data_IF_218525317436
#
_entry.id   IF_218525317436
#
_cell.length_a   1.000
_cell.length_b   1.000
_cell.length_c   1.000
_cell.angle_alpha   90.00
_cell.angle_beta   90.00
_cell.angle_gamma   90.00
#
_symmetry.space_group_name_H-M   'P 1'
#
loop_
_entity.id
_entity.type
_entity.pdbx_description
1 polymer ?
#
# COMPACT_ATOMS: atom_id res chain seq x y z
N UNK A 1 -8.52 -10.70 -12.17
CA UNK A 1 -6.81 -11.66 -13.08
C UNK A 1 -6.15 -10.72 -13.93
N UNK A 2 -5.17 -10.54 -13.55
CA UNK A 2 -3.85 -10.80 -14.50
C UNK A 2 -2.98 -11.26 -15.20
N UNK A 3 -2.55 -11.09 -16.55
CA UNK A 3 -1.90 -12.09 -17.10
C UNK A 3 0.20 -11.35 -17.43
N UNK A 4 0.32 -10.06 -16.84
CA UNK A 4 1.51 -9.33 -16.84
C UNK A 4 1.80 -8.70 -15.83
N UNK A 5 3.24 -7.93 -15.57
CA UNK A 5 3.22 -6.55 -14.39
C UNK A 5 2.37 -5.90 -14.81
N UNK A 6 2.30 -5.31 -16.21
CA UNK A 6 1.61 -3.90 -16.33
C UNK A 6 0.40 -4.00 -16.55
N UNK A 7 -0.10 -5.29 -16.50
CA UNK A 7 -1.44 -5.37 -16.19
C UNK A 7 -1.77 -5.30 -14.44
N UNK A 8 -1.08 -5.73 -13.78
CA UNK A 8 -1.21 -5.46 -12.54
C UNK A 8 -1.48 -4.22 -11.92
N UNK A 9 -0.09 -3.52 -12.81
CA UNK A 9 0.24 -1.68 -12.18
C UNK A 9 -1.30 -1.35 -12.83
N UNK A 10 -1.39 -1.11 -14.19
CA UNK A 10 -2.95 -0.50 -14.24
C UNK A 10 -4.05 -0.97 -13.79
N UNK A 11 -4.28 -2.38 -13.01
CA UNK A 11 -5.84 -2.44 -12.11
C UNK A 11 -5.36 -1.64 -10.97
N UNK A 12 -4.42 -1.63 -10.43
CA UNK A 12 -3.87 -0.96 -9.24
C UNK A 12 -4.51 0.59 -9.82
N UNK A 13 -3.86 1.23 -10.70
CA UNK A 13 -4.45 2.66 -11.14
C UNK A 13 -5.88 2.64 -11.29
N UNK A 14 -6.68 1.53 -12.24
CA UNK A 14 -8.15 2.14 -12.26
C UNK A 14 -8.59 1.69 -10.80
N UNK A 15 -7.93 0.90 -9.77
CA UNK A 15 -8.80 1.05 -8.52
C UNK A 15 -8.73 2.66 -7.94
N UNK A 16 -7.24 3.06 -7.96
CA UNK A 16 -7.46 4.17 -7.19
C UNK A 16 -7.79 5.38 -7.81
N UNK A 17 -8.75 5.13 -8.78
CA UNK A 17 -9.45 6.28 -9.10
C UNK A 17 -10.71 5.97 -8.99
N UNK A 18 -11.78 4.93 -8.70
CA UNK A 18 -12.76 4.22 -8.56
C UNK A 18 -12.95 4.12 -6.96
N UNK A 19 -12.51 3.68 -6.12
CA UNK A 19 -12.74 3.08 -4.88
C UNK A 19 -11.57 3.57 -3.92
N UNK A 20 -11.27 4.33 -4.06
CA UNK A 20 -9.91 4.97 -3.20
C UNK A 20 -10.17 6.33 -2.59
N UNK A 21 -10.85 6.43 -1.16
CA UNK A 21 -10.94 7.78 -1.09
C UNK A 21 -9.83 8.08 0.58
N UNK A 22 -10.12 9.15 1.24
CA UNK A 22 -9.49 9.23 2.34
C UNK A 22 -9.75 8.34 3.35
N UNK A 23 -9.03 8.57 4.27
CA UNK A 23 -9.30 6.93 5.26
C UNK A 23 -9.51 5.48 4.66
N UNK A 24 -9.00 5.28 3.13
CA UNK A 24 -9.48 3.93 2.92
C UNK A 24 -8.15 2.79 3.40
N UNK A 25 -8.59 2.01 3.70
CA UNK A 25 -7.39 0.57 4.02
C UNK A 25 -7.76 -0.27 3.28
N UNK A 26 -6.54 -0.46 2.33
CA UNK A 26 -6.14 -1.68 1.82
C UNK A 26 -5.61 -2.94 2.37
N UNK A 27 -6.42 -3.90 2.64
CA UNK A 27 -5.22 -5.10 3.13
C UNK A 27 -5.00 -5.79 1.93
N UNK A 28 -3.95 -5.64 1.52
CA UNK A 28 -3.12 -6.65 0.59
C UNK A 28 -2.80 -8.18 0.94
N UNK A 29 -2.89 -9.55 0.34
CA UNK A 29 -2.88 -10.84 0.58
C UNK A 29 -2.53 -11.25 -0.30
N UNK A 30 -1.40 -12.04 0.02
CA UNK A 30 -0.76 -13.18 -1.26
C UNK A 30 0.52 -13.57 -1.10
N UNK A 31 0.82 -14.82 -1.91
CA UNK A 31 2.39 -15.36 -1.48
C UNK A 31 3.36 -14.11 -2.06
N UNK A 32 4.40 -14.99 -1.85
CA UNK A 32 5.90 -14.03 -2.28
C UNK A 32 5.81 -13.88 -3.26
N UNK A 33 6.36 -12.77 -4.34
CA UNK A 33 5.73 -12.89 -5.54
C UNK A 33 4.66 -12.62 -6.20
N UNK A 34 3.63 -12.05 -5.41
CA UNK A 34 2.11 -12.03 -5.90
C UNK A 34 1.84 -11.53 -6.48
N UNK A 35 2.44 -10.28 -6.88
CA UNK A 35 2.59 -8.58 -7.35
C UNK A 35 1.60 -7.80 -6.59
N UNK A 36 1.69 -7.74 -5.17
CA UNK A 36 1.15 -6.92 -4.17
C UNK A 36 1.85 -5.51 -4.27
N UNK A 37 3.24 -5.41 -4.28
CA UNK A 37 3.62 -4.57 -4.63
C UNK A 37 4.09 -3.66 -5.69
N UNK A 38 3.43 -4.47 -7.09
CA UNK A 38 3.46 -4.20 -8.06
C UNK A 38 1.81 -3.06 -8.19
N UNK A 39 0.97 -3.97 -7.88
CA UNK A 39 -0.48 -3.01 -7.71
C UNK A 39 -0.12 -2.24 -6.89
N UNK A 40 0.33 -2.58 -5.88
CA UNK A 40 0.65 -0.86 -4.86
C UNK A 40 1.12 0.13 -5.51
N UNK A 41 2.58 0.45 -6.54
CA UNK A 41 2.74 1.07 -7.63
C UNK A 41 1.84 1.73 -8.56
N UNK A 42 1.09 0.92 -8.84
CA UNK A 42 -0.07 1.17 -9.85
C UNK A 42 -1.14 2.33 -9.42
N UNK A 43 -1.41 1.55 -8.21
CA UNK A 43 -2.37 2.78 -7.24
C UNK A 43 -1.67 4.19 -6.70
N UNK A 44 -0.63 4.39 -6.25
CA UNK A 44 0.22 5.76 -6.11
C UNK A 44 0.01 6.35 -6.95
N UNK A 45 0.61 5.59 -8.73
CA UNK A 45 0.75 6.66 -9.58
C UNK A 45 -0.94 7.01 -10.15
N UNK A 46 -1.69 6.10 -10.28
CA UNK A 46 -3.56 6.49 -10.17
C UNK A 46 -3.78 8.12 -9.35
N UNK A 47 -3.45 7.79 -7.74
CA UNK A 47 -3.88 8.99 -7.41
C UNK A 47 -3.03 9.95 -7.82
N UNK A 48 -1.68 10.12 -8.78
CA UNK A 48 -1.47 10.93 -9.46
C UNK A 48 0.01 11.37 -8.97
N UNK A 49 0.81 10.34 -7.86
CA UNK A 49 2.14 10.67 -7.31
C UNK A 49 3.04 9.85 -8.33
N UNK A 50 4.31 10.98 -8.00
CA UNK A 50 5.92 11.06 -9.49
C UNK A 50 6.59 9.92 -8.34
N UNK A 51 6.14 9.36 -7.24
CA UNK A 51 6.75 8.52 -6.87
C UNK A 51 7.38 7.55 -7.53
N UNK A 52 8.72 6.68 -6.95
CA UNK A 52 9.36 5.80 -7.40
C UNK A 52 8.70 4.52 -5.73
N UNK A 53 8.04 3.66 -6.46
CA UNK A 53 7.08 2.45 -5.14
C UNK A 53 8.12 1.61 -5.21
N UNK A 54 8.68 1.38 -3.70
CA UNK A 54 9.67 0.00 -3.23
C UNK A 54 8.99 -0.63 -2.38
N UNK A 55 8.83 -2.11 -2.01
CA UNK A 55 8.23 -2.35 -0.97
C UNK A 55 9.34 -2.59 0.42
N UNK A 56 8.51 -2.02 1.56
CA UNK A 56 9.23 -1.00 2.96
C UNK A 56 9.54 -2.54 3.65
N UNK A 57 9.99 -3.70 3.13
CA UNK A 57 10.17 -4.77 3.74
C UNK A 57 10.82 -4.48 5.35
N UNK A 58 12.10 -3.66 5.20
CA UNK A 58 12.85 -3.35 5.74
C UNK A 58 12.60 -2.12 6.89
N UNK A 59 11.92 -1.44 6.65
CA UNK A 59 11.72 -0.26 7.14
C UNK A 59 10.00 0.31 7.45
N UNK A 60 9.34 -1.04 7.23
CA UNK A 60 8.37 -1.17 7.97
C UNK A 60 6.87 -0.02 7.01
N UNK A 61 7.60 0.96 6.84
CA UNK A 61 6.31 1.83 5.96
C UNK A 61 7.31 2.68 5.45
N UNK A 62 6.43 3.31 4.38
CA UNK A 62 6.88 3.94 3.20
C UNK A 62 5.68 5.19 2.94
N UNK A 63 6.01 6.59 3.03
CA UNK A 63 4.88 7.72 2.68
C UNK A 63 5.08 8.54 1.28
N UNK A 64 3.85 7.82 0.45
CA UNK A 64 4.16 8.43 -1.32
C UNK A 64 3.35 10.01 -0.91
N UNK A 65 3.71 11.20 -0.83
CA UNK A 65 3.13 12.69 -0.71
C UNK A 65 3.20 13.02 -2.26
N UNK A 66 1.98 13.73 -2.63
CA UNK A 66 2.28 14.44 -3.90
C UNK A 66 1.06 13.62 -4.58
N UNK A 67 0.21 12.85 -4.42
CA UNK A 67 -0.90 12.33 -5.18
C UNK A 67 -1.76 13.28 -4.59
N UNK A 68 -3.13 12.67 -5.16
CA UNK A 68 -5.00 13.36 -5.37
C UNK A 68 -4.77 12.74 -3.04
N UNK A 69 -3.97 11.67 -2.57
CA UNK A 69 -3.86 11.83 -1.31
C UNK A 69 -2.59 11.36 -0.82
N UNK A 70 -2.14 11.31 -0.02
CA UNK A 70 -1.13 10.72 0.55
C UNK A 70 -1.08 9.64 0.80
N UNK A 71 0.17 8.35 0.15
CA UNK A 71 -0.38 6.85 0.68
C UNK A 71 1.00 6.73 2.14
N UNK A 72 0.56 5.61 2.40
CA UNK A 72 1.16 4.99 3.81
C UNK A 72 1.14 3.60 3.45
N UNK A 73 2.07 3.16 2.55
CA UNK A 73 2.50 2.03 3.04
C UNK A 73 2.99 1.08 3.41
N UNK A 74 2.62 0.13 4.09
CA UNK A 74 3.45 -0.73 5.23
C UNK A 74 3.26 -1.88 4.84
N UNK A 75 4.36 -2.97 4.90
CA UNK A 75 4.99 -4.12 4.90
C UNK A 75 5.05 -5.23 6.12
N UNK A 76 4.12 -5.85 6.56
CA UNK A 76 3.93 -6.56 7.75
C UNK A 76 4.70 -8.59 7.72
N UNK A 77 5.02 -8.49 6.31
CA UNK A 77 6.34 -9.93 5.65
C UNK A 77 7.34 -10.26 7.31
N UNK A 78 8.10 -9.55 7.81
CA UNK A 78 8.72 -9.72 9.29
C UNK A 78 8.28 -9.08 9.96
N UNK A 79 6.95 -8.25 10.52
CA UNK A 79 6.87 -8.31 11.94
C UNK A 79 6.60 -9.77 12.56
N UNK A 80 7.38 -10.22 13.46
CA UNK A 80 7.35 -11.46 13.96
C UNK A 80 5.95 -11.47 15.01
N UNK A 81 5.56 -10.10 15.73
CA UNK A 81 4.65 -9.92 17.01
C UNK A 81 3.33 -8.51 16.36
N UNK A 82 2.60 -8.34 17.08
CA UNK A 82 1.61 -7.56 17.00
C UNK A 82 1.81 -6.77 17.96
N UNK A 83 2.03 -6.35 19.04
CA UNK A 83 2.49 -5.96 20.39
C UNK A 83 3.53 -4.80 19.63
N UNK A 84 4.30 -5.23 18.58
CA UNK A 84 5.38 -4.57 17.91
C UNK A 84 4.11 -3.19 17.07
N UNK A 85 3.35 -3.65 16.60
CA UNK A 85 2.51 -3.18 15.89
C UNK A 85 1.50 -1.77 16.40
N UNK A 86 1.32 -2.43 17.49
CA UNK A 86 0.95 -1.62 18.51
C UNK A 86 1.93 0.07 19.15
N UNK A 87 3.07 -0.50 19.11
CA UNK A 87 4.26 0.42 19.24
C UNK A 87 3.96 1.27 18.31
N UNK A 88 3.90 0.83 16.92
CA UNK A 88 4.40 1.62 15.74
C UNK A 88 3.43 3.27 15.16
N UNK A 89 2.36 3.53 16.42
CA UNK A 89 1.80 4.43 16.47
C UNK A 89 0.94 4.60 15.06
N UNK A 90 0.56 3.64 14.44
CA UNK A 90 -0.62 3.48 13.42
C UNK A 90 -1.46 4.13 13.39
N UNK A 91 -2.17 4.60 14.47
CA UNK A 91 -3.44 5.33 14.67
C UNK A 91 -3.17 6.50 13.87
N UNK A 92 -2.07 7.30 13.55
CA UNK A 92 -1.49 8.62 12.82
C UNK A 92 -2.09 8.53 11.35
N UNK A 93 -1.71 6.83 11.00
CA UNK A 93 -1.99 6.71 9.36
C UNK A 93 -3.15 6.06 9.11
N UNK A 94 -3.85 5.34 10.23
CA UNK A 94 -5.14 5.08 9.57
C UNK A 94 -6.16 5.98 9.81
N UNK A 95 -6.30 6.69 10.92
CA UNK A 95 -6.76 7.99 11.09
C UNK A 95 -6.37 9.48 10.81
N UNK A 96 -5.46 9.27 9.13
CA UNK A 96 -5.28 10.13 8.77
C UNK A 96 -5.54 11.20 7.47
N UNK A 97 -5.20 11.60 6.93
CA UNK A 97 -6.30 12.38 5.30
C UNK A 97 -5.29 11.45 4.47
N UNK A 98 -5.31 10.50 4.17
CA UNK A 98 -4.69 9.67 3.43
C UNK A 98 -5.23 8.12 3.19
N UNK A 99 -4.66 7.05 2.17
CA UNK A 99 -4.83 6.09 2.06
C UNK A 99 -3.78 5.17 2.40
N UNK A 100 -3.72 4.22 3.70
CA UNK A 100 -3.25 2.89 4.11
C UNK A 100 -3.14 1.57 3.30
N UNK A 101 -2.02 1.31 2.54
CA UNK A 101 -1.92 -0.21 1.84
C UNK A 101 -1.11 -0.87 2.81
N UNK A 102 -2.00 -2.16 3.21
CA UNK A 102 -1.30 -2.60 4.29
C UNK A 102 -0.67 -4.48 3.00
N UNK A 103 0.54 -4.50 3.03
CA UNK A 103 1.07 -6.03 2.43
C UNK A 103 0.95 -6.73 3.36
N UNK A 104 0.70 -7.76 3.10
CA UNK A 104 0.51 -9.05 3.73
C UNK A 104 0.05 -8.79 5.41
N UNK A 105 -1.01 -8.16 5.36
CA UNK A 105 -1.94 -7.95 6.52
C UNK A 105 -2.85 -8.99 6.77
N UNK A 106 -2.59 -10.68 6.75
CA UNK A 106 -2.92 -11.45 7.23
C UNK A 106 -2.24 -12.01 8.26
N UNK A 107 -0.70 -11.44 8.61
CA UNK A 107 0.24 -11.72 9.58
C UNK A 107 -0.42 -11.21 10.89
#
# INVERSE_FOLDING_TARGET
MSNSPAETETIGRQFAAKDVDVGSILALKGELGSGKTLFTKGLVAGLGSDATVTSPTFTIVHEYPGGRLPVYHFDFFRLEDRTSLARLGLDDYFFGDGVSIIEWADR
#
